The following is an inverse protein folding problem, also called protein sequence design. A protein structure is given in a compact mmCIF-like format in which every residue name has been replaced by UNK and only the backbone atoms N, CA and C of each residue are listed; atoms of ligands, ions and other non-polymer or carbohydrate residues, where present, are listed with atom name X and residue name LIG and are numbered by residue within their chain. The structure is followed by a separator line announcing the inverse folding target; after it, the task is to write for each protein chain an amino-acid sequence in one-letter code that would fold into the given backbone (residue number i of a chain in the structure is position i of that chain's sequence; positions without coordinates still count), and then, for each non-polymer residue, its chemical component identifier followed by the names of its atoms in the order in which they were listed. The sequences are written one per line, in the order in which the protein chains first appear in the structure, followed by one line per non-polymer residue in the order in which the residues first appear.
data_IF_122965413659
#
_entry.id   IF_122965413659
#
_cell.length_a   1.000
_cell.length_b   1.000
_cell.length_c   1.000
_cell.angle_alpha   90.00
_cell.angle_beta   90.00
_cell.angle_gamma   90.00
#
_symmetry.space_group_name_H-M   'P 1'
#
loop_
_entity.id
_entity.type
_entity.pdbx_description
1 polymer ?
#
# COMPACT_ATOMS: atom_id res chain seq x y z
N UNK A 1 1.91 3.91 -22.77
CA UNK A 1 3.12 4.05 -22.44
C UNK A 1 3.87 4.72 -21.70
N UNK A 2 4.37 3.44 -20.67
CA UNK A 2 4.79 3.96 -19.00
C UNK A 2 5.83 5.35 -19.61
N UNK A 3 5.55 6.08 -18.55
CA UNK A 3 6.49 7.40 -18.59
C UNK A 3 6.56 7.61 -16.89
N UNK A 4 7.76 8.41 -16.90
CA UNK A 4 8.23 8.91 -15.52
C UNK A 4 7.41 10.48 -15.40
N UNK A 5 6.97 10.22 -13.98
CA UNK A 5 5.81 10.70 -13.66
C UNK A 5 6.30 11.49 -12.25
N UNK A 6 8.08 11.83 -11.64
CA UNK A 6 8.19 12.15 -10.52
C UNK A 6 9.76 11.86 -11.16
N UNK A 7 10.57 12.65 -10.13
CA UNK A 7 12.31 12.18 -10.49
C UNK A 7 12.82 13.37 -9.37
N UNK A 8 13.74 12.75 -8.47
CA UNK A 8 15.22 13.49 -7.88
C UNK A 8 15.27 14.85 -8.48
N UNK A 9 15.75 15.91 -7.89
CA UNK A 9 16.59 16.78 -8.99
C UNK A 9 17.93 15.87 -9.07
N UNK A 10 18.80 16.47 -10.14
CA UNK A 10 20.10 15.78 -10.38
C UNK A 10 21.31 16.77 -9.31
N UNK A 11 20.70 17.38 -9.02
CA UNK A 11 22.09 18.52 -8.27
C UNK A 11 21.98 18.29 -7.08
N UNK A 12 21.81 16.82 -6.58
CA UNK A 12 22.28 16.46 -5.20
C UNK A 12 22.92 15.57 -5.64
N UNK A 13 23.75 14.99 -4.50
CA UNK A 13 24.62 13.56 -4.27
C UNK A 13 24.21 12.37 -4.05
N UNK A 14 23.48 12.02 -4.89
CA UNK A 14 22.51 10.39 -3.98
C UNK A 14 23.90 9.59 -4.26
N UNK A 15 23.81 8.50 -3.32
CA UNK A 15 24.58 7.39 -2.88
C UNK A 15 23.82 6.26 -3.69
N UNK A 16 22.50 6.08 -4.01
CA UNK A 16 21.99 5.11 -3.94
C UNK A 16 20.67 5.34 -4.98
N UNK A 17 20.45 4.46 -6.29
CA UNK A 17 18.96 4.98 -6.99
C UNK A 17 17.92 4.17 -6.68
N UNK A 18 16.70 4.24 -6.44
CA UNK A 18 15.74 3.25 -6.39
C UNK A 18 14.69 3.94 -7.48
N UNK A 19 13.95 3.10 -8.21
CA UNK A 19 12.87 3.39 -9.17
C UNK A 19 11.57 2.67 -8.70
N UNK A 20 10.89 3.71 -8.72
CA UNK A 20 9.04 2.89 -8.38
C UNK A 20 8.33 2.80 -9.34
N UNK A 21 7.65 1.44 -9.50
CA UNK A 21 6.39 1.49 -10.36
C UNK A 21 5.18 1.82 -9.84
N UNK A 22 4.26 3.47 -10.19
CA UNK A 22 3.50 3.74 -9.91
C UNK A 22 2.68 3.05 -10.49
N UNK A 23 1.85 1.65 -10.17
CA UNK A 23 0.41 0.73 -11.26
C UNK A 23 -0.69 1.75 -11.13
N UNK A 24 -0.73 1.95 -12.15
CA UNK A 24 -2.01 2.46 -13.39
C UNK A 24 -2.41 3.85 -12.20
N UNK A 25 -1.06 4.65 -12.24
CA UNK A 25 -1.18 5.88 -11.17
C UNK A 25 -2.19 7.09 -11.97
N UNK A 26 -2.48 6.86 -13.10
CA UNK A 26 -3.60 8.27 -13.92
C UNK A 26 -4.84 7.59 -13.20
N UNK A 27 -5.44 6.06 -12.96
CA UNK A 27 -6.52 5.89 -12.63
C UNK A 27 -7.27 5.51 -11.34
N UNK A 28 -6.13 4.72 -10.60
CA UNK A 28 -6.00 4.52 -8.98
C UNK A 28 -5.34 5.47 -8.54
N UNK A 29 -5.99 6.95 -7.79
CA UNK A 29 -5.66 7.92 -7.80
C UNK A 29 -6.71 8.83 -6.73
N UNK A 30 -7.42 8.19 -5.92
CA UNK A 30 -8.40 8.91 -4.74
C UNK A 30 -7.97 8.65 -3.60
N UNK A 31 -8.60 9.21 -3.30
CA UNK A 31 -8.14 9.21 -1.16
C UNK A 31 -6.95 10.07 -0.82
N UNK A 32 -6.21 10.58 -1.52
CA UNK A 32 -5.53 10.98 -1.73
C UNK A 32 -3.81 9.95 -1.50
N UNK A 33 -4.20 8.77 -2.03
CA UNK A 33 -3.84 7.73 -1.60
C UNK A 33 -2.08 7.64 -2.15
N UNK A 34 -2.62 8.36 -3.56
CA UNK A 34 -1.13 9.07 -4.16
C UNK A 34 -0.09 10.07 -3.46
N UNK A 35 -0.13 10.23 -2.65
CA UNK A 35 0.58 11.18 -1.71
C UNK A 35 1.54 9.56 -0.89
N UNK A 36 1.37 8.79 -1.21
CA UNK A 36 2.10 7.33 -0.70
C UNK A 36 3.29 7.79 -1.09
N UNK A 37 3.46 7.62 -2.84
CA UNK A 37 4.41 8.36 -4.10
C UNK A 37 5.30 9.01 -3.16
N UNK A 38 4.61 10.77 -2.96
CA UNK A 38 5.06 11.21 -2.78
C UNK A 38 6.25 11.31 -0.90
N UNK A 39 5.71 10.52 -0.41
CA UNK A 39 6.69 9.70 1.04
C UNK A 39 7.30 8.96 0.86
N UNK A 40 7.26 8.36 -0.36
CA UNK A 40 8.23 6.91 -0.42
C UNK A 40 9.40 8.27 -1.04
N UNK A 41 9.27 9.11 -2.17
CA UNK A 41 10.38 9.72 -2.66
C UNK A 41 11.03 10.49 -1.63
N UNK A 42 10.52 11.09 -0.94
CA UNK A 42 10.62 12.03 0.41
C UNK A 42 11.83 11.42 0.98
N UNK A 43 10.99 10.10 1.75
CA UNK A 43 12.05 9.50 2.71
C UNK A 43 13.20 8.56 2.00
N UNK A 44 13.26 8.73 0.82
CA UNK A 44 13.97 7.66 -0.30
C UNK A 44 15.33 9.03 -0.41
N UNK A 45 14.77 10.35 -0.89
CA UNK A 45 16.10 11.16 -0.65
C UNK A 45 16.44 11.56 0.53
N UNK A 46 16.33 11.74 1.49
CA UNK A 46 16.48 11.77 2.87
C UNK A 46 17.55 10.38 3.10
N UNK A 47 17.18 9.39 2.57
CA UNK A 47 18.52 8.17 2.78
C UNK A 47 19.28 8.06 1.59
N UNK A 48 19.85 9.38 1.16
CA UNK A 48 20.86 9.30 -0.22
C UNK A 48 20.38 8.56 -1.36
N UNK A 49 19.10 8.13 -1.84
CA UNK A 49 18.88 7.40 -3.04
C UNK A 49 17.63 8.78 -4.00
N UNK A 50 18.46 8.68 -5.35
CA UNK A 50 18.07 9.32 -6.52
C UNK A 50 16.61 8.72 -6.74
N UNK A 51 15.46 8.86 -6.86
CA UNK A 51 14.45 8.33 -6.77
C UNK A 51 13.78 8.42 -8.46
N UNK A 52 13.26 7.68 -9.48
CA UNK A 52 12.72 8.14 -10.38
C UNK A 52 11.38 6.91 -9.94
N UNK A 53 10.44 7.69 -10.36
CA UNK A 53 9.07 7.55 -10.47
C UNK A 53 8.09 7.13 -12.06
N UNK A 54 7.83 5.78 -12.40
CA UNK A 54 7.29 5.75 -13.54
C UNK A 54 6.02 5.08 -13.13
N UNK A 55 5.38 5.91 -14.30
CA UNK A 55 3.61 5.48 -13.87
C UNK A 55 3.31 3.83 -15.15
N UNK A 56 2.74 2.88 -14.60
CA UNK A 56 2.82 1.92 -15.53
C UNK A 56 1.42 1.43 -15.64
N UNK A 57 1.07 1.79 -16.25
CA UNK A 57 -0.66 2.06 -16.69
C UNK A 57 -1.36 1.07 -17.84
N UNK A 58 -2.48 0.92 -18.53
CA UNK A 58 -3.19 0.18 -19.29
C UNK A 58 -2.37 0.11 -20.49
N UNK A 59 -1.93 -1.11 -20.77
CA UNK A 59 -1.17 -1.65 -21.85
C UNK A 59 0.21 -1.35 -22.31
N UNK A 60 0.63 -0.86 -20.96
CA UNK A 60 1.97 -0.82 -20.73
C UNK A 60 2.52 -2.42 -19.59
N UNK A 61 3.91 -2.66 -20.10
CA UNK A 61 4.71 -3.74 -19.31
C UNK A 61 5.08 -3.36 -17.94
N UNK A 62 4.55 -3.85 -17.26
CA UNK A 62 5.39 -4.25 -15.68
C UNK A 62 7.12 -4.75 -16.26
N UNK A 63 8.20 -4.44 -15.77
CA UNK A 63 9.32 -4.91 -15.80
C UNK A 63 9.91 -5.13 -14.56
N UNK A 64 10.35 -6.28 -14.00
CA UNK A 64 10.29 -6.22 -12.56
C UNK A 64 11.62 -6.67 -12.10
N UNK A 65 13.09 -6.15 -13.42
CA UNK A 65 14.21 -6.18 -13.53
C UNK A 65 14.68 -4.99 -12.96
N UNK A 66 13.68 -4.00 -13.14
CA UNK A 66 14.10 -2.31 -13.15
C UNK A 66 13.45 -1.53 -12.18
N UNK A 67 12.25 -2.01 -11.34
CA UNK A 67 11.62 -1.26 -10.26
C UNK A 67 12.19 -2.10 -8.74
N UNK A 68 12.38 -0.98 -8.07
CA UNK A 68 12.95 -1.76 -7.02
C UNK A 68 11.32 -1.68 -5.97
N UNK A 69 10.30 -0.87 -6.11
CA UNK A 69 9.49 -0.98 -5.01
C UNK A 69 8.31 -0.52 -6.26
N UNK A 70 6.85 -1.20 -5.86
CA UNK A 70 6.02 -1.17 -6.79
C UNK A 70 4.75 -0.71 -5.63
N UNK A 71 4.15 0.52 -5.89
CA UNK A 71 3.06 1.04 -5.28
C UNK A 71 1.73 0.95 -6.46
N UNK A 72 0.25 0.36 -5.86
CA UNK A 72 -0.91 -0.28 -5.83
C UNK A 72 -2.07 0.63 -5.27
N UNK A 73 -2.05 1.91 -5.82
CA UNK A 73 -2.90 2.50 -4.95
C UNK A 73 -4.99 1.91 -5.51
N UNK A 74 -5.50 2.93 -4.45
CA UNK A 74 -6.81 2.66 -4.66
C UNK A 74 -7.42 3.65 -6.23
N UNK A 75 -8.64 2.90 -6.42
CA UNK A 75 -9.41 3.62 -7.53
C UNK A 75 -10.84 3.91 -7.13
N UNK A 76 -11.92 4.31 -7.88
CA UNK A 76 -13.04 4.03 -7.69
C UNK A 76 -13.80 2.69 -8.40
N UNK A 77 -14.91 1.98 -8.42
CA UNK A 77 -15.01 1.00 -9.07
C UNK A 77 -15.25 0.75 -10.21
N UNK A 78 -15.28 2.21 -10.97
CA UNK A 78 -15.42 1.81 -12.65
C UNK A 78 -14.22 1.64 -13.38
N UNK A 79 -12.93 2.67 -12.52
CA UNK A 79 -11.60 2.77 -12.98
C UNK A 79 -11.29 1.21 -12.45
N UNK A 80 -11.41 0.69 -11.35
CA UNK A 80 -10.86 -0.58 -10.76
C UNK A 80 -11.26 -1.84 -11.79
N UNK A 81 -12.79 -1.88 -11.91
CA UNK A 81 -13.11 -2.52 -13.30
C UNK A 81 -12.19 -2.90 -14.66
N UNK A 82 -11.80 -1.49 -14.87
CA UNK A 82 -11.19 -1.29 -16.12
C UNK A 82 -9.51 -1.47 -15.91
N UNK A 83 -8.88 -1.72 -14.70
CA UNK A 83 -8.00 -2.02 -14.39
C UNK A 83 -7.70 -3.41 -14.19
N UNK A 84 -8.62 -4.50 -13.77
CA UNK A 84 -8.78 -5.63 -13.48
C UNK A 84 -8.49 -6.37 -14.72
N UNK A 85 -9.45 -6.24 -15.73
CA UNK A 85 -9.32 -6.56 -17.31
C UNK A 85 -7.85 -6.28 -18.12
N UNK A 86 -7.09 -5.21 -17.76
CA UNK A 86 -5.78 -5.10 -18.10
C UNK A 86 -4.81 -5.98 -17.43
N UNK A 87 -5.03 -6.20 -15.93
CA UNK A 87 -3.91 -6.11 -14.77
C UNK A 87 -3.66 -7.61 -15.04
N UNK A 88 -4.50 -8.70 -15.80
CA UNK A 88 -4.03 -10.26 -16.25
C UNK A 88 -2.83 -10.06 -16.89
N UNK A 89 -2.51 -9.30 -17.95
CA UNK A 89 -1.16 -9.11 -18.91
C UNK A 89 -0.02 -8.83 -18.03
N UNK A 90 -0.07 -8.77 -16.40
CA UNK A 90 0.86 -8.37 -16.05
C UNK A 90 1.66 -9.02 -14.89
N UNK A 91 0.48 -10.06 -14.65
CA UNK A 91 0.76 -11.22 -13.84
C UNK A 91 1.55 -11.79 -13.43
N UNK A 92 2.34 -12.23 -14.30
CA UNK A 92 3.34 -13.32 -14.67
C UNK A 92 4.75 -12.05 -14.34
N UNK A 93 4.75 -11.26 -14.59
CA UNK A 93 6.10 -10.21 -13.98
C UNK A 93 5.51 -9.42 -12.52
N UNK A 94 4.45 -9.39 -12.54
CA UNK A 94 4.17 -8.59 -11.17
C UNK A 94 4.50 -10.20 -9.91
N UNK A 95 3.94 -11.13 -10.30
CA UNK A 95 4.44 -12.51 -9.78
C UNK A 95 5.94 -12.70 -9.40
N UNK A 96 6.25 -12.52 -10.31
CA UNK A 96 8.24 -12.76 -10.68
C UNK A 96 8.63 -11.74 -9.27
N UNK A 97 7.90 -10.63 -9.72
CA UNK A 97 8.88 -9.72 -8.82
C UNK A 97 8.43 -9.67 -7.05
N UNK A 98 7.14 -9.73 -6.72
CA UNK A 98 6.64 -10.16 -5.35
C UNK A 98 7.51 -11.44 -4.79
N UNK A 99 7.61 -12.81 -5.53
CA UNK A 99 8.16 -14.01 -5.63
C UNK A 99 10.00 -13.99 -5.10
N UNK A 100 10.61 -12.87 -5.82
CA UNK A 100 12.06 -12.99 -5.53
C UNK A 100 11.84 -11.27 -4.39
N UNK A 101 11.26 -11.05 -3.53
CA UNK A 101 10.95 -10.00 -2.15
C UNK A 101 10.69 -8.80 -2.66
N UNK A 102 10.58 -8.56 -3.64
CA UNK A 102 10.14 -7.20 -4.67
C UNK A 102 9.24 -6.71 -3.76
N UNK A 103 9.49 -5.31 -3.05
CA UNK A 103 8.69 -4.45 -2.13
C UNK A 103 7.29 -3.76 -2.67
N UNK A 104 6.51 -4.31 -2.29
CA UNK A 104 5.24 -3.73 -2.86
C UNK A 104 4.15 -3.02 -1.20
N UNK A 105 3.52 -1.60 -2.06
CA UNK A 105 2.74 -1.36 -1.06
C UNK A 105 1.42 -1.34 -1.66
N UNK A 106 0.51 -2.12 -1.31
CA UNK A 106 -0.80 -2.07 -2.35
C UNK A 106 -1.95 -1.35 -1.40
N UNK A 107 -2.86 -0.66 -1.65
CA UNK A 107 -4.12 0.24 -1.07
C UNK A 107 -5.48 0.23 -1.31
N UNK A 108 -6.32 -0.54 -0.56
CA UNK A 108 -7.81 -0.10 -1.17
C UNK A 108 -7.87 -1.29 -1.89
N UNK A 109 -8.16 -0.50 -2.78
CA UNK A 109 -8.44 -1.58 -4.42
C UNK A 109 -6.96 -2.51 -5.08
N UNK A 110 -6.35 -1.68 -4.82
CA UNK A 110 -4.83 -2.22 -5.59
C UNK A 110 -4.33 -3.11 -4.20
N UNK A 111 -5.28 -3.41 -3.40
CA UNK A 111 -4.63 -4.67 -2.48
C UNK A 111 -5.95 -5.95 -2.31
N UNK A 112 -6.92 -5.36 -2.98
CA UNK A 112 -8.04 -6.55 -3.88
C UNK A 112 -7.52 -7.35 -4.31
N UNK A 113 -7.21 -6.25 -5.42
CA UNK A 113 -7.08 -6.93 -6.91
C UNK A 113 -5.66 -7.83 -6.87
N UNK A 114 -4.53 -7.74 -5.88
CA UNK A 114 -3.36 -8.70 -6.07
C UNK A 114 -3.94 -10.18 -5.47
N UNK A 115 -5.10 -10.32 -4.78
CA UNK A 115 -5.76 -11.25 -4.21
C UNK A 115 -6.91 -12.06 -5.56
N UNK A 116 -7.51 -13.08 -4.87
CA UNK A 116 -7.71 -13.74 -5.81
C UNK A 116 -9.48 -13.28 -6.54
N UNK A 117 -10.29 -12.50 -6.04
CA UNK A 117 -10.75 -11.73 -6.32
C UNK A 117 -11.91 -10.71 -5.83
N UNK A 118 -12.44 -9.64 -5.77
CA UNK A 118 -13.31 -9.21 -4.88
C UNK A 118 -14.84 -8.71 -5.16
N UNK A 119 -15.75 -8.53 -4.81
CA UNK A 119 -17.24 -8.39 -5.28
C UNK A 119 -17.39 -6.92 -4.59
N UNK A 120 -18.14 -6.49 -5.76
CA UNK A 120 -18.35 -4.91 -5.69
C UNK A 120 -19.60 -4.77 -4.93
N UNK A 121 -20.13 -3.55 -4.44
CA UNK A 121 -21.29 -3.27 -4.21
C UNK A 121 -22.52 -3.81 -4.53
N UNK A 122 -22.40 -4.09 -6.10
CA UNK A 122 -23.76 -4.04 -7.39
C UNK A 122 -23.74 -5.27 -7.14
N UNK A 123 -23.00 -6.20 -6.31
CA UNK A 123 -22.65 -7.90 -6.29
C UNK A 123 -22.23 -8.66 -7.32
N UNK A 124 -21.19 -7.85 -8.13
CA UNK A 124 -20.56 -8.44 -9.27
C UNK A 124 -19.26 -8.70 -9.08
N UNK A 125 -18.76 -10.24 -9.44
CA UNK A 125 -17.40 -10.43 -8.87
C UNK A 125 -16.05 -10.15 -10.32
N UNK A 126 -15.67 -9.64 -9.39
CA UNK A 126 -14.20 -9.21 -10.16
C UNK A 126 -13.33 -10.03 -10.21
N UNK A 127 -12.02 -10.88 -11.06
CA UNK A 127 -10.92 -11.66 -10.65
C UNK A 127 -10.17 -10.57 -10.55
N UNK A 128 -9.08 -10.80 -9.20
CA UNK A 128 -8.26 -10.75 -8.80
C UNK A 128 -6.83 -10.71 -9.99
N UNK A 129 -5.60 -11.07 -9.59
CA UNK A 129 -4.21 -11.50 -9.90
C UNK A 129 -4.31 -12.28 -9.10
N UNK A 130 -4.66 -12.89 -8.64
CA UNK A 130 -4.67 -14.42 -7.70
C UNK A 130 -3.13 -14.67 -7.59
N UNK A 131 -2.17 -13.67 -7.41
CA UNK A 131 -0.89 -13.94 -6.89
C UNK A 131 -1.19 -14.17 -5.54
N UNK A 132 -1.54 -13.52 -4.59
CA UNK A 132 -2.06 -13.42 -3.08
C UNK A 132 -3.27 -14.54 -2.94
N UNK A 133 -3.44 -14.82 -1.96
CA UNK A 133 -4.32 -15.92 -1.92
C UNK A 133 -5.81 -15.82 -1.27
N UNK A 134 -5.44 -14.00 -0.54
CA UNK A 134 -6.81 -13.36 0.18
C UNK A 134 -7.95 -13.58 -0.99
N UNK A 135 -9.15 -13.31 -0.56
CA UNK A 135 -10.02 -12.58 -1.30
C UNK A 135 -11.27 -11.49 -0.64
N UNK A 136 -11.72 -10.72 -1.08
CA UNK A 136 -12.82 -10.12 -0.99
C UNK A 136 -14.22 -10.05 -0.96
N UNK A 137 -14.83 -9.93 -0.23
CA UNK A 137 -16.62 -10.35 0.01
C UNK A 137 -17.09 -8.74 -0.10
N UNK A 138 -18.19 -8.57 -0.39
CA UNK A 138 -19.23 -7.57 0.37
C UNK A 138 -20.11 -6.99 1.13
N UNK A 139 -20.28 -6.12 1.35
CA UNK A 139 -21.26 -6.11 2.75
C UNK A 139 -21.92 -5.31 2.15
N UNK A 140 -23.43 -6.11 2.16
CA UNK A 140 -24.70 -5.03 2.49
C UNK A 140 -25.09 -3.90 2.93
N UNK A 141 -25.35 -3.00 1.92
CA UNK A 141 -25.59 -1.17 2.61
C UNK A 141 -24.67 -0.88 3.42
N UNK A 142 -23.60 -1.27 4.06
CA UNK A 142 -22.63 -0.63 5.15
C UNK A 142 -21.09 -0.28 4.32
N UNK A 143 -20.79 0.21 5.11
CA UNK A 143 -18.94 0.37 4.98
C UNK A 143 -18.32 0.07 6.62
N UNK A 144 -17.25 -0.45 6.19
CA UNK A 144 -16.09 0.27 7.51
C UNK A 144 -15.70 1.64 7.72
N UNK A 145 -15.99 1.98 8.21
CA UNK A 145 -15.81 3.87 8.32
C UNK A 145 -15.62 4.25 9.78
N UNK A 146 -13.82 5.02 10.52
CA UNK A 146 -13.07 5.28 11.45
C UNK A 146 -11.69 4.99 11.38
N UNK A 147 -11.43 5.61 12.69
CA UNK A 147 -10.14 5.71 13.08
C UNK A 147 -9.67 4.04 13.57
N UNK A 148 -8.19 3.75 13.02
CA UNK A 148 -8.10 2.74 12.97
C UNK A 148 -6.73 2.35 13.60
N UNK A 149 -6.27 1.65 14.54
CA UNK A 149 -4.84 1.72 14.73
C UNK A 149 -4.67 -0.21 14.88
N UNK A 150 -3.61 -0.46 14.55
CA UNK A 150 -2.80 -1.49 14.36
C UNK A 150 -1.69 -2.05 14.61
N UNK A 151 -1.49 -3.18 15.37
CA UNK A 151 0.17 -3.23 15.67
C UNK A 151 0.36 -4.76 15.11
N UNK A 152 1.72 -4.70 14.31
CA UNK A 152 2.71 -6.00 13.60
C UNK A 152 3.56 -6.03 15.00
N UNK A 153 3.27 -7.05 15.13
CA UNK A 153 4.61 -7.85 16.13
C UNK A 153 5.74 -8.49 15.79
N UNK A 154 5.98 -8.59 14.59
CA UNK A 154 7.31 -9.29 13.68
C UNK A 154 8.17 -7.92 13.84
N UNK A 155 7.85 -7.17 13.40
CA UNK A 155 8.78 -5.86 13.39
C UNK A 155 8.44 -4.73 15.27
N UNK A 156 7.24 -5.34 15.64
CA UNK A 156 7.17 -4.38 17.26
C UNK A 156 6.51 -2.91 16.90
N UNK A 157 5.59 -2.15 15.59
CA UNK A 157 5.65 -1.02 15.09
C UNK A 157 3.87 -0.67 15.34
N UNK A 158 3.28 -0.19 15.52
CA UNK A 158 2.30 0.22 16.03
C UNK A 158 1.71 1.21 14.73
N UNK A 159 0.21 0.54 13.62
CA UNK A 159 0.56 1.86 12.42
C UNK A 159 -1.06 2.17 12.63
N UNK A 160 -1.58 3.98 12.49
CA UNK A 160 -2.95 4.15 12.45
C UNK A 160 -3.29 4.69 10.89
N UNK A 161 -4.55 4.63 10.89
CA UNK A 161 -5.28 5.38 9.70
C UNK A 161 -6.36 5.51 9.62
N UNK A 162 -7.51 6.17 8.61
CA UNK A 162 -8.75 5.92 8.44
C UNK A 162 -9.12 4.83 7.79
N UNK A 163 -9.70 3.96 7.67
CA UNK A 163 -10.56 3.18 6.96
C UNK A 163 -11.88 3.65 6.51
N UNK A 164 -12.30 3.60 5.14
CA UNK A 164 -13.57 3.80 4.65
C UNK A 164 -13.83 2.75 3.78
N UNK A 165 -13.84 1.12 3.90
CA UNK A 165 -14.08 0.48 2.94
C UNK A 165 -15.42 -0.50 2.94
N UNK A 166 -15.97 -0.95 2.02
CA UNK A 166 -17.30 -1.62 1.77
C UNK A 166 -16.65 -3.21 1.81
N UNK A 167 -15.24 -3.68 1.14
CA UNK A 167 -14.80 -4.73 1.05
C UNK A 167 -14.82 -5.65 2.36
N UNK A 168 -14.76 -6.86 2.59
CA UNK A 168 -14.32 -7.49 3.75
C UNK A 168 -13.22 -8.84 2.81
N UNK A 169 -12.40 -8.65 3.55
CA UNK A 169 -11.13 -9.10 3.48
C UNK A 169 -10.58 -10.34 3.73
N UNK A 170 -10.72 -11.14 3.49
CA UNK A 170 -10.21 -12.73 4.30
C UNK A 170 -8.69 -13.06 3.51
N UNK A 171 -8.24 -13.48 4.42
CA UNK A 171 -6.70 -13.80 4.25
C UNK A 171 -6.29 -15.32 4.06
N UNK A 172 -5.58 -15.99 2.91
CA UNK A 172 -5.42 -17.04 3.07
C UNK A 172 -4.64 -17.62 4.32
N UNK A 173 -4.45 -19.03 4.28
CA UNK A 173 -3.51 -19.37 5.48
C UNK A 173 -2.09 -19.39 5.46
N UNK A 174 -1.10 -18.94 4.24
CA UNK A 174 -0.11 -18.29 4.41
C UNK A 174 0.32 -17.23 3.57
N UNK A 175 -0.73 -16.57 4.81
CA UNK A 175 -0.56 -14.53 4.40
C UNK A 175 -0.83 -13.98 6.09
N UNK A 176 -0.06 -13.32 6.08
CA UNK A 176 0.16 -12.63 7.63
C UNK A 176 -0.81 -11.07 7.31
N UNK A 177 -1.42 -10.94 8.44
CA UNK A 177 -2.13 -9.35 8.73
C UNK A 177 -1.05 -8.62 8.86
N UNK A 178 -1.32 -7.19 7.98
CA UNK A 178 -0.11 -6.34 7.82
C UNK A 178 0.47 -5.74 9.95
N UNK A 179 -1.66 -5.81 10.59
CA UNK A 179 -1.14 -5.65 12.07
C UNK A 179 -2.43 -6.82 12.56
N UNK A 180 -2.42 -6.76 13.83
CA UNK A 180 -3.40 -7.31 14.62
C UNK A 180 -4.03 -5.85 14.89
N UNK A 181 -5.55 -5.77 15.15
CA UNK A 181 -6.39 -4.30 15.17
C UNK A 181 -6.56 -4.47 16.88
N UNK A 182 -6.17 -3.00 17.44
CA UNK A 182 -6.37 -2.47 18.67
C UNK A 182 -7.27 -1.96 18.63
N UNK A 183 -7.98 -1.09 17.78
CA UNK A 183 -9.61 -0.63 17.52
C UNK A 183 -9.66 -0.25 16.34
N UNK A 184 -10.56 -0.42 15.43
CA UNK A 184 -11.36 -0.62 13.92
C UNK A 184 -11.69 -1.88 13.67
N UNK A 185 -11.89 -1.41 12.55
CA UNK A 185 -12.70 -3.41 11.61
C UNK A 185 -11.60 -3.75 11.49
N UNK A 186 -10.79 -3.11 10.46
CA UNK A 186 -9.52 -4.25 9.75
C UNK A 186 -10.15 -4.20 8.94
N UNK A 187 -9.89 -5.63 8.20
CA UNK A 187 -9.87 -6.78 7.04
C UNK A 187 -11.86 -7.17 6.84
N UNK A 188 -12.28 -7.48 8.06
CA UNK A 188 -13.60 -7.69 8.07
C UNK A 188 -14.43 -7.91 9.21
N UNK A 189 -14.01 -6.99 9.83
CA UNK A 189 -14.52 -6.97 11.81
C UNK A 189 -14.53 -8.01 12.28
N UNK A 190 -13.84 -9.30 11.91
CA UNK A 190 -14.42 -10.90 12.41
C UNK A 190 -12.94 -11.31 12.62
N UNK A 191 -12.04 -11.29 12.17
CA UNK A 191 -10.81 -11.75 12.48
C UNK A 191 -9.57 -11.21 13.29
N UNK A 192 -10.23 -9.88 14.17
CA UNK A 192 -9.31 -8.94 15.01
C UNK A 192 -7.81 -8.37 13.81
N UNK A 193 -8.20 -8.74 12.46
CA UNK A 193 -6.99 -8.22 11.82
C UNK A 193 -6.66 -7.32 10.29
N UNK A 194 -5.76 -6.60 10.24
CA UNK A 194 -5.82 -5.83 9.37
C UNK A 194 -4.71 -5.71 7.98
N UNK A 195 -5.12 -5.56 7.07
CA UNK A 195 -3.95 -5.32 6.37
C UNK A 195 -3.55 -7.07 5.64
N UNK A 196 -2.13 -7.32 4.68
CA UNK A 196 -1.73 -8.16 4.11
C UNK A 196 -0.34 -7.94 4.68
N UNK A 197 0.48 -9.18 5.17
CA UNK A 197 1.93 -8.69 5.25
C UNK A 197 2.30 -10.30 4.60
N UNK A 198 2.96 -9.93 3.67
CA UNK A 198 3.65 -11.34 2.15
C UNK A 198 5.13 -10.96 1.85
N UNK A 199 5.84 -11.63 2.71
CA UNK A 199 7.07 -11.50 2.34
C UNK A 199 7.41 -9.91 2.40
N UNK A 200 7.66 -8.42 0.97
CA UNK A 200 7.79 -7.57 1.16
C UNK A 200 6.52 -7.22 0.72
N UNK A 201 5.58 -7.34 0.75
CA UNK A 201 4.14 -7.14 -0.18
C UNK A 201 3.48 -6.41 1.79
N UNK A 202 3.25 -5.32 1.13
CA UNK A 202 2.14 -4.35 2.54
C UNK A 202 1.13 -4.33 1.93
N UNK A 203 -0.09 -4.98 1.85
CA UNK A 203 -1.64 -4.50 1.14
C UNK A 203 -2.22 -3.49 2.81
N UNK A 204 -3.00 -2.51 2.62
CA UNK A 204 -3.76 -2.11 4.02
C UNK A 204 -5.19 -1.14 2.81
N UNK A 205 -6.20 -1.17 4.07
CA UNK A 205 -7.47 -0.55 3.61
C UNK A 205 -6.97 0.82 4.35
N UNK A 206 -5.91 1.56 5.00
CA UNK A 206 -5.78 2.46 5.46
C UNK A 206 -5.58 3.95 4.57
N UNK A 207 -6.42 4.89 4.89
CA UNK A 207 -6.10 6.14 4.38
C UNK A 207 -5.62 7.04 4.95
N UNK A 208 -5.21 8.35 4.74
CA UNK A 208 -5.08 9.42 5.32
C UNK A 208 -3.86 10.40 4.39
N UNK A 209 -2.73 9.85 3.95
CA UNK A 209 -2.83 8.35 3.10
C UNK A 209 -1.48 7.53 3.90
N UNK A 210 -1.44 6.13 4.10
CA UNK A 210 -0.80 5.69 4.71
C UNK A 210 0.77 5.90 5.36
N UNK A 211 1.19 6.28 4.35
CA UNK A 211 2.78 6.70 4.71
C UNK A 211 3.05 8.06 5.18
N UNK A 212 2.31 8.87 5.13
CA UNK A 212 1.98 10.42 5.69
C UNK A 212 2.14 10.14 7.08
N UNK A 213 1.24 8.94 7.54
CA UNK A 213 0.44 8.90 8.89
C UNK A 213 1.52 8.04 9.69
N UNK A 214 2.07 7.30 9.09
CA UNK A 214 2.59 6.29 9.57
C UNK A 214 4.32 6.49 9.02
N UNK A 215 5.12 7.22 9.10
CA UNK A 215 6.89 7.52 8.30
C UNK A 215 7.41 6.42 8.99
N UNK A 216 7.31 5.14 9.92
CA UNK A 216 7.91 4.29 10.47
C UNK A 216 8.09 3.20 9.42
N UNK A 217 6.80 2.80 8.37
CA UNK A 217 6.47 2.17 7.36
C UNK A 217 6.83 2.62 6.13
N UNK A 218 6.62 4.05 6.38
CA UNK A 218 7.39 4.71 4.97
C UNK A 218 9.50 4.12 4.91
N UNK A 219 9.84 4.45 6.20
CA UNK A 219 11.16 4.46 6.15
C UNK A 219 11.75 2.28 5.90
N UNK A 220 10.58 1.75 6.65
CA UNK A 220 10.65 0.31 6.42
C UNK A 220 10.49 -0.08 5.02
N UNK A 221 9.78 0.34 3.99
CA UNK A 221 9.48 0.44 2.74
C UNK A 221 10.87 0.22 1.99
N UNK A 222 11.21 1.85 2.18
CA UNK A 222 12.39 1.94 1.41
C UNK A 222 13.72 1.82 2.03
N UNK A 223 13.64 1.15 3.31
CA UNK A 223 15.08 0.91 3.56
C UNK A 223 15.02 -0.94 3.16
N UNK A 224 14.24 -1.62 3.62
CA UNK A 224 14.01 -2.75 2.84
C UNK A 224 14.37 -2.97 1.07
N UNK A 225 13.96 -1.81 0.48
CA UNK A 225 14.13 -1.76 -1.15
C UNK A 225 15.78 -1.75 -1.31
N UNK A 226 16.23 -0.40 -0.73
CA UNK A 226 17.72 -0.28 -0.42
C UNK A 226 18.62 -1.49 -0.30
N UNK A 227 18.48 -2.27 1.01
CA UNK A 227 18.98 -2.98 1.62
C UNK A 227 19.00 -4.35 0.26
N UNK A 228 18.00 -4.71 0.01
CA UNK A 228 17.51 -5.72 -1.23
C UNK A 228 18.71 -5.33 -2.49
N UNK A 229 18.40 -3.81 -2.67
CA UNK A 229 19.13 -3.86 -3.81
C UNK A 229 20.73 -3.76 -3.94
N UNK A 230 21.18 -2.89 -2.65
CA UNK A 230 22.34 -2.19 -2.14
C UNK A 230 23.72 -3.09 -1.56
N UNK A 231 23.02 -4.25 -1.13
CA UNK A 231 23.45 -5.94 0.11
C UNK A 231 22.66 -5.27 1.98
N UNK A 232 22.71 -6.39 2.73
CA UNK A 232 22.16 -5.97 4.45
C UNK A 232 22.75 -5.46 4.70
N UNK A 233 24.25 -5.01 4.39
CA UNK A 233 25.42 -4.32 5.09
C UNK A 233 25.35 -2.88 4.75
N UNK A 234 24.65 -2.26 4.03
CA UNK A 234 24.60 -1.10 3.85
C UNK A 234 24.21 -0.10 4.77
N UNK A 235 24.86 1.09 5.36
CA UNK A 235 24.54 1.95 6.73
C UNK A 235 23.90 3.28 6.02
N UNK A 236 22.68 2.76 6.69
CA UNK A 236 21.96 4.06 6.18
C UNK A 236 21.18 4.96 7.62
N UNK A 237 21.10 6.03 6.96
CA UNK A 237 20.75 6.73 8.39
C UNK A 237 19.75 6.75 8.91
N UNK A 238 19.30 6.90 10.47
CA UNK A 238 18.77 6.17 11.68
C UNK A 238 17.04 6.70 11.43
N UNK A 239 16.03 6.06 11.59
CA UNK A 239 14.98 7.00 11.43
C UNK A 239 14.74 7.83 11.86
N UNK A 240 15.16 7.78 13.68
CA UNK A 240 15.15 9.56 14.03
C UNK A 240 16.01 10.31 13.53
N UNK A 241 17.18 10.10 13.03
CA UNK A 241 17.93 11.43 12.55
C UNK A 241 17.12 12.12 11.21
N UNK A 242 16.78 11.48 10.37
CA UNK A 242 16.07 11.23 9.43
C UNK A 242 14.51 12.07 9.19
N UNK A 243 13.59 11.49 9.97
CA UNK A 243 11.89 11.31 10.38
C UNK A 243 11.94 11.87 11.68
N UNK A 244 12.61 12.61 12.48
CA UNK A 244 12.22 13.22 13.40
C UNK A 244 10.97 14.16 13.71
N UNK A 245 10.17 14.93 12.85
CA UNK A 245 9.80 15.93 12.91
C UNK A 245 8.50 15.17 12.56
N UNK A 246 8.52 13.82 11.90
CA UNK A 246 7.34 12.93 11.27
C UNK A 246 6.95 12.20 12.38
N UNK A 247 6.30 12.64 13.45
CA UNK A 247 6.03 11.53 14.46
C UNK A 247 4.09 11.53 14.44
N UNK A 248 4.05 10.59 14.45
CA UNK A 248 2.72 10.06 14.38
C UNK A 248 1.96 10.30 15.68
N UNK A 249 0.67 10.92 15.84
CA UNK A 249 0.43 11.67 17.14
C UNK A 249 -0.88 10.45 17.04
N UNK A 250 -1.57 10.11 18.01
CA UNK A 250 -3.14 9.39 18.28
C UNK A 250 -3.83 10.42 18.28
N UNK A 251 -4.44 10.40 17.62
CA UNK A 251 -5.96 11.36 17.66
C UNK A 251 -6.91 10.67 17.58
N UNK A 252 -7.93 9.87 18.35
CA UNK A 252 -8.98 9.62 18.34
C UNK A 252 -10.21 10.75 18.69
N UNK A 253 -11.39 10.02 17.86
CA UNK A 253 -12.33 11.37 17.82
C UNK A 253 -13.42 10.63 18.93
N UNK A 254 -12.98 11.28 20.13
CA UNK A 254 -13.62 11.25 21.38
C UNK A 254 -15.15 11.97 21.27
N UNK A 255 -15.75 12.23 20.16
CA UNK A 255 -16.93 12.81 19.57
C UNK A 255 -17.97 11.86 19.52
N UNK A 256 -18.52 11.21 20.36
CA UNK A 256 -20.10 11.11 20.43
C UNK A 256 -20.64 11.17 19.30
N UNK A 257 -21.48 9.94 18.43
CA UNK A 257 -22.70 10.66 17.89
C UNK A 257 -23.95 11.93 18.17
N UNK A 258 -24.28 13.03 18.13
CA UNK A 258 -24.99 13.64 18.48
C UNK A 258 -26.48 12.83 18.99
N UNK A 259 -26.64 13.17 20.52
CA UNK A 259 -28.17 12.00 20.62
C UNK A 259 -28.81 12.90 19.88
N UNK A 260 -29.48 12.83 18.57
CA UNK A 260 -30.95 12.66 17.82
C UNK A 260 -32.13 12.93 19.33
N UNK A 261 -31.79 14.01 19.62
CA UNK A 261 -33.38 14.00 20.45
C UNK A 261 -34.94 13.70 19.50
N UNK A 262 -35.51 12.92 19.88
CA UNK A 262 -36.67 12.29 19.03
C UNK A 262 -37.72 13.46 20.11
#
# INVERSE_FOLDING_TARGET
MTYTSLQSPNQANYQYELRIAHLYGNLMNTYGDNGNILMLKYVAEKLGAHVTVDIVSLKDRFDPEVYDIAFFGGGQDYEQAIVSEDLSDKKEDLERFIQNDGVVLAICGGFQLLGKYYIEASGKRIEGLGILGHYTLNQENNRYIGDIKIHNEEFNETYYGFENHQGRTFLAEDEKPLGKVVYGNGNNKEDGCEGVHYKNVFGSYFHGPILSRNANLAYRLVTTALKKKYGQDIVLATYNDILSLEKAEEYADVKSKAELEE
#
